data_IF_812831899697
#
_entry.id   IF_812831899697
#
_cell.length_a   1.000
_cell.length_b   1.000
_cell.length_c   1.000
_cell.angle_alpha   90.00
_cell.angle_beta   90.00
_cell.angle_gamma   90.00
#
_symmetry.space_group_name_H-M   'P 1'
#
loop_
_entity.id
_entity.type
_entity.pdbx_description
1 polymer ?
#
# COMPACT_ATOMS: atom_id res chain seq x y z
N UNK A 1 31.03 -55.41 61.42
CA UNK A 1 30.58 -54.17 61.33
C UNK A 1 30.92 -53.08 59.77
N UNK A 2 30.06 -53.83 59.10
CA UNK A 2 30.83 -52.67 57.78
C UNK A 2 30.12 -52.18 57.62
N UNK A 3 30.44 -50.98 57.43
CA UNK A 3 29.46 -49.55 57.30
C UNK A 3 29.22 -49.60 55.81
N UNK A 4 28.22 -49.35 55.54
CA UNK A 4 27.05 -48.78 54.16
C UNK A 4 27.44 -47.64 54.07
N UNK A 5 28.69 -47.02 53.05
CA UNK A 5 28.77 -45.85 52.41
C UNK A 5 27.96 -45.56 51.25
N UNK A 6 26.60 -45.17 51.09
CA UNK A 6 25.96 -44.48 50.25
C UNK A 6 26.06 -43.90 49.51
N UNK A 7 26.42 -43.48 48.41
CA UNK A 7 27.02 -43.24 47.27
C UNK A 7 25.62 -42.39 46.76
N UNK A 8 25.74 -40.65 47.06
CA UNK A 8 25.47 -39.82 46.17
C UNK A 8 25.41 -39.80 44.69
N UNK A 9 24.93 -40.21 43.72
CA UNK A 9 25.01 -40.10 42.28
C UNK A 9 24.22 -38.46 42.00
N UNK A 10 24.59 -37.53 41.95
CA UNK A 10 24.47 -36.25 41.83
C UNK A 10 24.12 -36.09 39.79
N UNK A 11 22.90 -36.45 39.58
CA UNK A 11 22.44 -36.46 38.12
C UNK A 11 22.26 -34.97 37.52
N UNK A 12 23.59 -34.47 36.65
CA UNK A 12 23.49 -33.64 36.22
C UNK A 12 22.95 -33.26 35.03
N UNK A 13 21.02 -33.12 34.93
CA UNK A 13 20.87 -32.91 33.64
C UNK A 13 21.19 -31.49 32.95
N UNK A 14 22.00 -31.63 32.04
CA UNK A 14 22.40 -30.80 31.24
C UNK A 14 21.06 -30.50 30.58
N UNK A 15 20.24 -29.48 30.45
CA UNK A 15 18.92 -28.62 30.10
C UNK A 15 20.35 -28.11 28.66
N UNK A 16 20.25 -28.89 27.43
CA UNK A 16 20.84 -28.07 26.61
C UNK A 16 19.34 -26.91 25.78
N UNK A 17 20.38 -25.80 26.05
CA UNK A 17 19.89 -24.63 25.79
C UNK A 17 20.00 -24.43 23.99
N UNK A 18 19.10 -25.52 23.48
CA UNK A 18 19.38 -24.90 22.06
C UNK A 18 19.11 -23.53 22.24
N UNK A 19 20.08 -23.22 21.27
CA UNK A 19 19.25 -21.60 20.84
C UNK A 19 18.36 -22.00 19.73
N UNK A 20 17.39 -22.48 19.79
CA UNK A 20 16.37 -21.99 18.48
C UNK A 20 17.17 -21.48 17.53
N UNK A 21 17.74 -21.42 16.41
CA UNK A 21 18.37 -20.55 15.63
C UNK A 21 16.83 -19.66 15.03
N UNK A 22 17.07 -18.60 15.01
CA UNK A 22 15.68 -17.67 14.49
C UNK A 22 15.23 -17.82 13.78
N UNK A 23 14.22 -18.67 13.51
CA UNK A 23 13.15 -19.29 12.41
C UNK A 23 13.80 -18.18 10.74
N UNK A 24 14.77 -19.25 10.25
CA UNK A 24 15.09 -18.48 8.84
C UNK A 24 13.25 -18.15 8.14
N UNK A 25 13.01 -17.03 7.92
CA UNK A 25 12.57 -16.39 7.35
C UNK A 25 12.47 -17.14 6.30
N UNK A 26 11.72 -17.73 5.42
CA UNK A 26 11.51 -18.47 3.99
C UNK A 26 11.67 -17.39 2.65
N UNK A 27 13.13 -17.30 2.33
CA UNK A 27 13.07 -16.52 1.05
C UNK A 27 12.59 -16.57 0.02
N UNK A 28 11.91 -15.54 -0.64
CA UNK A 28 11.37 -15.66 -1.42
C UNK A 28 11.58 -15.06 -2.69
N UNK A 29 11.27 -15.02 -4.13
CA UNK A 29 11.39 -14.25 -4.93
C UNK A 29 10.45 -14.71 -6.13
N UNK A 30 10.90 -13.49 -6.91
CA UNK A 30 9.62 -13.80 -8.83
C UNK A 30 10.34 -14.54 -9.02
N UNK A 31 9.29 -15.94 -9.92
CA UNK A 31 9.30 -16.64 -10.62
C UNK A 31 8.40 -15.71 -12.08
N UNK A 32 7.78 -16.74 -12.28
CA UNK A 32 7.35 -16.10 -13.84
C UNK A 32 6.06 -15.07 -13.51
N UNK A 33 6.36 -14.13 -14.95
CA UNK A 33 5.28 -12.59 -14.85
C UNK A 33 3.40 -13.41 -14.73
N UNK A 34 2.61 -12.77 -14.19
CA UNK A 34 1.51 -13.45 -14.10
C UNK A 34 0.43 -12.33 -14.82
N UNK A 35 0.99 -10.88 -14.41
CA UNK A 35 0.50 -9.97 -15.24
C UNK A 35 1.33 -8.95 -15.00
N UNK A 36 1.43 -7.67 -15.88
CA UNK A 36 2.17 -6.25 -16.39
C UNK A 36 1.14 -5.29 -16.39
N UNK A 37 0.69 -4.30 -15.64
CA UNK A 37 -0.06 -3.25 -15.61
C UNK A 37 1.19 -1.97 -15.74
N UNK A 38 1.45 -1.46 -17.15
CA UNK A 38 2.05 -0.34 -17.38
C UNK A 38 1.30 1.21 -17.73
N UNK A 39 1.92 2.17 -17.67
CA UNK A 39 1.21 3.12 -17.61
C UNK A 39 -0.28 3.52 -17.00
N UNK A 40 -0.60 3.27 -15.82
CA UNK A 40 -2.17 2.93 -15.76
C UNK A 40 -2.44 4.40 -15.35
N UNK A 41 -1.91 5.51 -15.15
CA UNK A 41 -2.00 7.02 -15.32
C UNK A 41 -2.75 7.31 -16.68
N UNK A 42 -2.78 6.32 -17.20
CA UNK A 42 -3.50 6.78 -18.69
C UNK A 42 -4.47 6.33 -18.66
N UNK A 43 -4.94 5.09 -17.71
CA UNK A 43 -6.79 4.81 -18.50
C UNK A 43 -7.42 5.75 -18.27
N UNK A 44 -8.59 5.19 -18.80
CA UNK A 44 -9.84 6.24 -18.53
C UNK A 44 -9.99 6.52 -17.01
N UNK A 45 -10.84 8.08 -17.62
CA UNK A 45 -11.26 8.74 -16.32
C UNK A 45 -12.93 8.48 -15.55
N UNK A 46 -13.18 8.27 -14.78
CA UNK A 46 -14.91 8.29 -14.54
C UNK A 46 -15.81 7.65 -15.02
N UNK A 47 -15.26 6.38 -15.68
CA UNK A 47 -16.05 5.24 -16.19
C UNK A 47 -17.30 5.36 -15.53
N UNK A 48 -18.33 5.48 -16.61
CA UNK A 48 -19.69 5.17 -15.63
C UNK A 48 -20.20 4.16 -15.71
N UNK A 49 -19.29 3.05 -16.46
CA UNK A 49 -19.83 1.80 -16.16
C UNK A 49 -18.28 0.73 -16.02
N UNK A 50 -18.50 -0.70 -16.06
CA UNK A 50 -17.51 -1.43 -16.05
C UNK A 50 -17.05 -1.36 -17.17
N UNK A 51 -15.78 -1.20 -17.85
CA UNK A 51 -15.23 -1.63 -19.19
C UNK A 51 -14.76 -2.81 -19.23
N UNK A 52 -15.14 -3.89 -20.34
CA UNK A 52 -14.76 -5.02 -20.48
C UNK A 52 -13.50 -5.23 -21.72
N UNK A 53 -11.95 -5.93 -21.41
CA UNK A 53 -11.24 -6.49 -21.95
C UNK A 53 -11.88 -7.71 -22.56
N UNK A 54 -11.90 -7.77 -23.64
CA UNK A 54 -11.96 -8.83 -24.52
C UNK A 54 -10.89 -9.72 -24.62
N UNK A 55 -9.77 -9.42 -24.57
CA UNK A 55 -8.38 -9.91 -24.63
C UNK A 55 -7.88 -10.61 -23.53
N UNK A 56 -7.99 -9.98 -22.32
CA UNK A 56 -7.91 -10.17 -21.29
C UNK A 56 -8.92 -11.34 -20.35
N UNK A 57 -10.22 -10.88 -20.73
CA UNK A 57 -11.17 -11.65 -20.23
C UNK A 57 -11.73 -10.68 -18.77
N UNK A 58 -11.69 -9.61 -18.72
CA UNK A 58 -11.63 -8.93 -17.12
C UNK A 58 -12.68 -7.82 -17.53
N UNK A 59 -13.12 -7.36 -16.22
CA UNK A 59 -13.47 -6.11 -16.30
C UNK A 59 -12.41 -5.19 -14.99
N UNK A 60 -12.75 -3.69 -15.55
CA UNK A 60 -11.88 -2.42 -15.51
C UNK A 60 -12.73 -1.67 -15.58
N UNK A 61 -12.66 -0.44 -14.35
CA UNK A 61 -13.30 0.85 -13.82
C UNK A 61 -12.30 2.26 -14.45
N UNK A 62 -11.03 1.93 -14.68
CA UNK A 62 -10.09 3.39 -14.84
C UNK A 62 -10.27 3.94 -13.57
N UNK A 63 -9.93 5.07 -13.51
CA UNK A 63 -9.80 5.96 -12.45
C UNK A 63 -10.75 6.37 -11.95
N UNK A 64 -11.45 6.35 -10.80
CA UNK A 64 -12.32 6.84 -10.18
C UNK A 64 -11.85 7.67 -8.52
N UNK A 65 -13.07 8.03 -8.03
CA UNK A 65 -12.74 8.85 -6.95
C UNK A 65 -13.87 8.61 -5.46
N UNK A 66 -12.95 8.22 -4.60
CA UNK A 66 -13.77 8.15 -3.51
C UNK A 66 -13.59 9.23 -2.37
N UNK A 67 -14.48 9.85 -1.50
CA UNK A 67 -13.91 10.43 -0.26
C UNK A 67 -14.40 10.34 0.80
N UNK A 68 -13.46 10.01 1.41
CA UNK A 68 -12.54 9.70 2.90
C UNK A 68 -13.15 10.85 3.95
N UNK A 69 -14.25 10.94 4.05
CA UNK A 69 -14.62 12.35 4.93
C UNK A 69 -14.36 11.94 6.50
N UNK A 70 -13.19 12.23 7.35
CA UNK A 70 -13.01 11.96 8.41
C UNK A 70 -14.23 12.46 9.55
N UNK A 71 -15.11 13.97 9.78
CA UNK A 71 -15.77 14.57 10.28
C UNK A 71 -17.12 14.14 9.80
N UNK A 72 -17.63 13.94 10.48
CA UNK A 72 -19.24 13.73 9.81
C UNK A 72 -19.85 15.44 9.80
N UNK A 73 -20.54 15.31 8.08
CA UNK A 73 -21.22 16.94 8.31
C UNK A 73 -19.94 17.84 7.39
N UNK A 74 -18.93 17.21 7.15
CA UNK A 74 -18.02 18.43 6.46
C UNK A 74 -17.93 17.72 4.73
N UNK A 75 -17.32 18.52 3.94
CA UNK A 75 -16.78 17.69 2.92
C UNK A 75 -15.56 18.30 1.99
N UNK A 76 -15.24 17.89 1.17
CA UNK A 76 -13.79 17.83 0.86
C UNK A 76 -14.14 17.86 -0.95
N UNK A 77 -13.28 19.29 -1.59
CA UNK A 77 -13.95 19.60 -3.08
C UNK A 77 -12.12 18.96 -3.64
N UNK A 78 -12.51 18.51 -5.06
CA UNK A 78 -11.52 17.53 -5.52
C UNK A 78 -11.45 17.54 -7.14
N UNK A 79 -10.47 16.97 -7.93
CA UNK A 79 -10.08 16.89 -9.08
C UNK A 79 -9.49 15.97 -9.81
N UNK A 80 -9.48 15.67 -10.58
CA UNK A 80 -8.97 14.45 -11.65
C UNK A 80 -9.04 14.55 -13.02
N UNK A 81 -7.56 15.03 -13.66
CA UNK A 81 -7.72 15.14 -15.20
C UNK A 81 -6.14 14.72 -15.30
N UNK A 82 -6.12 14.30 -16.99
CA UNK A 82 -4.95 13.90 -17.46
C UNK A 82 -4.92 14.98 -18.36
N UNK A 83 -2.64 15.32 -18.03
CA UNK A 83 -2.71 16.47 -18.91
C UNK A 83 -1.55 15.54 -19.48
N UNK A 84 -1.64 16.17 -20.86
CA UNK A 84 -0.68 15.88 -21.78
C UNK A 84 0.60 16.50 -21.82
N UNK A 85 1.62 16.24 -21.57
CA UNK A 85 3.18 16.73 -22.03
C UNK A 85 3.44 16.94 -23.64
N UNK A 86 2.92 18.02 -24.45
CA UNK A 86 3.38 17.79 -25.71
C UNK A 86 4.26 17.79 -26.12
N UNK A 87 6.03 17.69 -25.68
CA UNK A 87 7.06 17.21 -25.94
C UNK A 87 7.49 16.34 -25.68
N UNK A 88 6.76 15.56 -24.88
CA UNK A 88 7.27 13.90 -25.10
C UNK A 88 6.01 12.86 -25.01
N UNK A 89 4.90 13.71 -25.50
CA UNK A 89 3.89 13.09 -25.78
C UNK A 89 3.22 11.82 -24.33
N UNK A 90 3.79 12.34 -23.08
CA UNK A 90 3.37 11.38 -22.27
C UNK A 90 2.43 11.95 -21.35
N UNK A 91 1.27 11.51 -21.00
CA UNK A 91 0.03 11.70 -20.29
C UNK A 91 0.45 11.33 -18.40
N UNK A 92 0.33 12.64 -18.07
CA UNK A 92 0.51 12.47 -16.05
C UNK A 92 -1.09 12.36 -15.69
N UNK A 93 -1.24 11.88 -14.61
CA UNK A 93 -2.67 11.98 -13.98
C UNK A 93 -2.29 13.13 -12.91
N UNK A 94 -3.15 14.55 -12.73
CA UNK A 94 -3.46 15.52 -11.68
C UNK A 94 -4.68 14.52 -11.09
N UNK A 95 -4.20 14.62 -9.63
CA UNK A 95 -5.04 14.60 -8.41
C UNK A 95 -4.93 15.63 -7.40
N UNK A 96 -6.21 15.83 -7.13
CA UNK A 96 -6.01 17.27 -6.32
C UNK A 96 -7.47 17.23 -5.27
N UNK A 97 -6.78 17.83 -4.51
CA UNK A 97 -7.76 18.87 -3.68
C UNK A 97 -8.00 20.18 -3.54
N UNK A 98 -9.31 20.47 -4.06
CA UNK A 98 -9.44 21.65 -4.58
C UNK A 98 -9.84 22.91 -3.87
N UNK A 99 -10.50 21.97 -2.34
CA UNK A 99 -10.98 22.79 -1.45
C UNK A 99 -11.51 22.21 -0.35
N UNK A 100 -12.39 22.79 0.65
CA UNK A 100 -13.47 21.76 1.88
C UNK A 100 -12.41 22.07 2.72
N UNK A 101 -13.09 21.29 4.05
CA UNK A 101 -12.68 20.88 5.16
C UNK A 101 -11.31 20.18 5.25
N UNK A 102 -11.07 20.91 6.76
CA UNK A 102 -9.61 19.73 6.87
C UNK A 102 -9.57 19.20 7.32
N UNK A 103 -8.44 17.83 7.40
CA UNK A 103 -8.50 16.65 7.81
C UNK A 103 -9.33 15.41 6.85
N UNK A 104 -10.36 16.03 5.96
CA UNK A 104 -10.92 14.90 4.45
C UNK A 104 -9.70 14.63 3.84
N UNK A 105 -9.67 13.04 3.15
CA UNK A 105 -8.53 13.05 2.01
C UNK A 105 -10.13 12.65 1.04
N UNK A 106 -9.15 12.41 0.23
CA UNK A 106 -9.47 12.24 -1.68
C UNK A 106 -8.32 10.97 -1.89
N UNK A 107 -9.64 10.10 -2.04
CA UNK A 107 -8.84 8.47 -2.67
C UNK A 107 -9.15 8.55 -4.15
N UNK A 108 -7.58 8.06 -4.88
CA UNK A 108 -7.70 8.16 -6.05
C UNK A 108 -7.60 6.66 -6.67
N UNK A 109 -8.32 5.52 -7.24
CA UNK A 109 -8.44 4.06 -7.20
C UNK A 109 -8.89 4.07 -8.64
N UNK A 110 -8.06 3.07 -8.82
CA UNK A 110 -8.39 2.05 -10.43
C UNK A 110 -8.35 0.93 -9.80
N UNK A 111 -9.26 -0.05 -10.30
CA UNK A 111 -9.43 -1.24 -10.77
C UNK A 111 -9.23 -1.65 -12.20
N UNK A 112 -8.09 -2.36 -11.97
CA UNK A 112 -7.37 -2.95 -13.05
C UNK A 112 -7.86 -4.57 -13.73
N UNK A 113 -8.39 -4.87 -13.10
CA UNK A 113 -8.90 -6.05 -13.11
C UNK A 113 -10.34 -6.88 -12.16
N UNK A 114 -11.14 -7.03 -12.56
CA UNK A 114 -12.66 -7.11 -11.79
C UNK A 114 -13.20 -9.04 -12.70
N UNK A 115 -13.49 -9.83 -11.48
CA UNK A 115 -14.13 -11.27 -11.90
C UNK A 115 -15.64 -11.09 -11.13
N UNK A 116 -16.53 -12.25 -11.51
CA UNK A 116 -17.24 -12.66 -10.62
C UNK A 116 -16.59 -13.64 -9.48
N UNK A 117 -17.37 -13.58 -8.45
CA UNK A 117 -16.80 -15.06 -7.71
C UNK A 117 -16.76 -16.38 -8.70
N UNK A 118 -17.53 -16.51 -9.28
CA UNK A 118 -18.07 -17.87 -10.05
C UNK A 118 -17.69 -17.98 -11.13
N UNK A 119 -16.53 -17.40 -11.48
CA UNK A 119 -15.75 -16.90 -12.99
C UNK A 119 -14.40 -17.01 -12.04
N UNK A 120 -13.56 -18.35 -13.35
CA UNK A 120 -11.85 -18.15 -12.98
C UNK A 120 -11.45 -17.11 -12.85
N UNK A 121 -10.68 -16.47 -11.87
CA UNK A 121 -9.63 -15.76 -11.44
C UNK A 121 -8.53 -16.56 -11.78
N UNK A 122 -7.93 -15.80 -12.80
CA UNK A 122 -6.40 -15.92 -13.97
C UNK A 122 -5.22 -15.44 -12.95
N UNK A 123 -5.71 -14.89 -12.10
CA UNK A 123 -4.59 -13.93 -10.80
C UNK A 123 -4.50 -14.83 -9.94
N UNK A 124 -4.93 -15.60 -9.75
CA UNK A 124 -4.43 -16.81 -8.14
C UNK A 124 -3.28 -17.06 -8.15
N UNK A 125 -2.44 -17.16 -8.94
CA UNK A 125 -0.83 -17.50 -9.01
C UNK A 125 -0.34 -16.09 -9.07
N UNK A 126 -0.62 -15.04 -8.70
CA UNK A 126 -0.22 -13.33 -8.66
C UNK A 126 0.01 -13.41 -7.58
N UNK A 127 1.23 -13.88 -6.62
CA UNK A 127 1.58 -14.15 -4.89
C UNK A 127 3.12 -13.10 -5.19
N UNK A 128 3.56 -12.68 -5.60
CA UNK A 128 4.92 -11.05 -5.79
C UNK A 128 3.95 -10.21 -6.39
N UNK A 129 4.00 -9.05 -5.72
CA UNK A 129 3.51 -8.09 -5.93
C UNK A 129 4.16 -6.67 -5.85
N UNK A 130 4.56 -6.37 -6.96
CA UNK A 130 5.25 -4.73 -7.00
C UNK A 130 4.54 -3.69 -7.56
N UNK A 131 4.50 -3.04 -6.56
CA UNK A 131 3.97 -1.40 -7.34
C UNK A 131 5.18 -0.39 -7.73
N UNK A 132 4.72 0.38 -8.84
CA UNK A 132 5.76 1.00 -8.97
C UNK A 132 5.60 2.75 -9.91
N UNK A 133 5.70 4.05 -8.98
CA UNK A 133 5.29 5.39 -9.84
C UNK A 133 6.46 6.06 -9.57
N UNK A 134 6.31 7.38 -10.15
CA UNK A 134 6.64 8.35 -10.37
C UNK A 134 5.47 9.57 -9.58
N UNK A 135 6.19 10.01 -8.48
CA UNK A 135 5.07 10.95 -8.39
C UNK A 135 5.35 12.47 -8.13
N UNK A 136 4.74 13.73 -7.91
CA UNK A 136 5.46 14.79 -7.55
C UNK A 136 4.30 15.62 -6.92
N UNK A 137 4.88 16.22 -5.87
CA UNK A 137 3.99 16.94 -4.69
C UNK A 137 3.49 18.51 -5.42
N UNK A 138 2.56 18.83 -5.66
CA UNK A 138 2.30 20.56 -6.09
C UNK A 138 1.45 20.91 -4.54
N UNK A 139 2.71 21.14 -3.89
CA UNK A 139 2.15 21.77 -2.30
C UNK A 139 3.39 22.00 -1.69
N UNK A 140 3.18 22.98 -0.25
CA UNK A 140 4.49 23.06 0.22
C UNK A 140 4.63 21.55 1.51
N UNK A 141 5.44 21.28 1.15
CA UNK A 141 5.90 20.46 2.62
C UNK A 141 7.74 20.50 2.99
N UNK A 142 7.99 20.88 4.34
CA UNK A 142 8.50 20.77 5.02
C UNK A 142 8.84 19.46 6.02
N UNK A 143 9.55 18.47 6.48
CA UNK A 143 9.05 17.96 7.43
C UNK A 143 9.84 18.15 9.06
N UNK A 144 11.25 19.18 8.49
CA UNK A 144 11.63 20.00 9.35
C UNK A 144 10.96 20.20 10.26
N UNK A 145 9.91 21.38 9.67
CA UNK A 145 8.19 22.76 10.14
C UNK A 145 7.17 21.82 9.67
N UNK A 146 6.80 20.38 9.83
CA UNK A 146 5.24 20.01 9.07
C UNK A 146 4.44 20.38 9.85
N UNK A 147 3.91 21.38 10.27
CA UNK A 147 2.94 22.35 10.52
C UNK A 147 2.61 23.48 9.33
N UNK A 148 3.73 23.60 8.45
CA UNK A 148 3.92 24.41 7.26
C UNK A 148 3.54 23.22 5.96
N UNK A 149 2.97 22.21 6.47
CA UNK A 149 2.99 21.49 5.22
C UNK A 149 1.64 21.21 4.40
N UNK A 150 1.05 21.22 3.35
CA UNK A 150 -0.15 21.33 3.20
C UNK A 150 -1.20 20.31 3.04
N UNK A 151 -0.34 18.96 3.27
CA UNK A 151 -0.82 17.56 3.27
C UNK A 151 -0.25 17.06 4.47
N UNK A 152 -0.92 16.32 4.92
CA UNK A 152 -0.94 15.28 5.98
C UNK A 152 0.01 14.41 5.51
N UNK A 153 -0.29 13.80 4.36
CA UNK A 153 0.50 12.96 3.74
C UNK A 153 -0.25 12.50 2.62
N UNK A 154 0.50 11.59 2.01
CA UNK A 154 0.32 10.66 0.67
C UNK A 154 0.34 9.06 0.97
N UNK A 155 -0.78 8.42 0.77
CA UNK A 155 -1.01 7.37 0.68
C UNK A 155 -0.65 6.43 -0.08
N UNK A 156 -0.37 5.20 -0.26
CA UNK A 156 0.10 4.19 -1.94
C UNK A 156 -0.73 2.66 -1.28
N UNK A 157 -1.63 2.67 -2.29
CA UNK A 157 -2.73 1.44 -1.96
C UNK A 157 -2.51 0.39 -2.74
N UNK A 158 -2.79 -0.65 -2.76
CA UNK A 158 -2.94 -1.54 -3.66
C UNK A 158 -3.86 -2.99 -2.81
N UNK A 159 -4.73 -3.81 -3.91
CA UNK A 159 -5.54 -4.82 -3.34
C UNK A 159 -5.27 -5.68 -3.98
N UNK A 160 -5.45 -7.22 -3.63
CA UNK A 160 -5.72 -8.32 -4.41
C UNK A 160 -6.84 -9.09 -3.32
N UNK A 161 -7.87 -9.29 -4.20
CA UNK A 161 -8.60 -9.70 -3.64
C UNK A 161 -8.83 -10.96 -4.11
N UNK A 162 -8.91 -12.41 -3.66
CA UNK A 162 -9.13 -13.47 -3.94
C UNK A 162 -10.07 -14.54 -3.25
N UNK A 163 -11.48 -14.09 -3.43
CA UNK A 163 -12.22 -14.99 -2.20
C UNK A 163 -11.94 -16.00 -2.02
N UNK A 164 -12.09 -16.43 -0.43
CA UNK A 164 -13.10 -15.44 0.18
C UNK A 164 -11.92 -14.24 0.92
N UNK A 165 -10.66 -14.48 0.82
CA UNK A 165 -9.75 -13.14 1.73
C UNK A 165 -9.65 -11.83 0.60
N UNK A 166 -9.12 -11.19 1.54
CA UNK A 166 -8.82 -9.57 1.03
C UNK A 166 -7.30 -9.95 1.53
N UNK A 167 -6.66 -9.15 0.20
CA UNK A 167 -5.05 -9.18 0.20
C UNK A 167 -5.08 -7.39 0.20
N UNK A 168 -4.88 -6.38 1.10
CA UNK A 168 -5.09 -4.96 1.22
C UNK A 168 -3.79 -5.04 1.74
N UNK A 169 -2.76 -4.08 1.18
CA UNK A 169 -1.21 -3.29 1.06
C UNK A 169 -1.62 -1.47 1.30
N UNK A 170 -1.12 -1.02 2.56
CA UNK A 170 -0.98 0.12 2.35
C UNK A 170 0.33 0.56 3.23
N UNK A 171 0.59 1.74 2.67
CA UNK A 171 2.03 2.22 2.86
C UNK A 171 1.78 4.00 2.74
N UNK A 172 2.04 4.82 3.71
CA UNK A 172 1.81 6.29 3.96
C UNK A 172 2.96 6.97 3.84
N UNK A 173 3.16 7.59 2.80
CA UNK A 173 4.48 9.11 3.83
C UNK A 173 3.15 9.81 4.74
N UNK A 174 4.20 10.88 5.62
CA UNK A 174 3.83 11.49 6.77
C UNK A 174 4.12 13.05 6.71
N UNK A 175 3.42 13.82 6.33
CA UNK A 175 4.30 15.36 6.24
C UNK A 175 5.41 15.38 7.30
N UNK A 176 5.46 14.46 8.10
CA UNK A 176 6.78 14.35 9.20
C UNK A 176 8.16 14.04 8.98
N UNK A 177 7.59 13.32 7.84
CA UNK A 177 8.88 12.71 6.74
C UNK A 177 8.68 10.96 7.35
N UNK A 178 8.11 10.26 7.98
CA UNK A 178 7.74 9.08 8.28
C UNK A 178 6.86 8.34 7.50
N UNK A 179 7.75 7.19 6.96
CA UNK A 179 6.77 6.18 6.27
C UNK A 179 6.30 5.18 7.10
N UNK A 180 4.86 4.70 6.52
CA UNK A 180 4.14 4.16 7.50
C UNK A 180 3.40 2.58 6.91
N UNK A 181 3.01 1.81 7.34
CA UNK A 181 2.49 0.66 6.96
C UNK A 181 0.85 0.80 7.29
N UNK A 182 0.18 -0.08 6.74
CA UNK A 182 -1.31 -0.38 7.57
C UNK A 182 -1.33 -1.61 7.44
N UNK A 183 -2.11 -1.51 8.80
CA UNK A 183 -2.62 -3.15 9.77
C UNK A 183 -3.58 -3.57 9.51
N UNK A 184 -4.58 -3.87 8.51
CA UNK A 184 -5.84 -4.54 8.60
C UNK A 184 -5.97 -5.31 9.60
N UNK A 185 -5.04 -5.80 10.41
CA UNK A 185 -5.77 -6.97 11.67
C UNK A 185 -6.84 -6.03 12.70
N UNK A 186 -7.98 -6.46 12.89
CA UNK A 186 -8.72 -6.20 13.92
C UNK A 186 -8.38 -6.51 15.44
N UNK A 187 -7.99 -5.19 16.06
CA UNK A 187 -8.02 -4.50 17.25
C UNK A 187 -9.34 -5.06 17.61
N UNK A 188 -8.87 -4.74 19.03
CA UNK A 188 -9.93 -5.03 19.96
C UNK A 188 -11.35 -4.34 20.00
N UNK A 189 -11.77 -3.51 19.09
CA UNK A 189 -12.93 -2.79 18.46
C UNK A 189 -13.64 -3.67 17.27
N UNK A 190 -13.03 -4.95 17.04
CA UNK A 190 -13.36 -5.10 15.41
C UNK A 190 -12.95 -4.01 14.53
N UNK A 191 -12.36 -3.35 14.51
CA UNK A 191 -11.38 -2.09 13.29
C UNK A 191 -10.36 -2.47 13.06
N UNK A 192 -9.55 -1.62 12.35
CA UNK A 192 -8.03 -1.90 11.81
C UNK A 192 -7.13 -1.75 12.85
N UNK A 193 -6.15 -1.84 13.44
CA UNK A 193 -5.24 -1.63 13.88
C UNK A 193 -4.26 -0.14 13.27
N UNK A 194 -4.66 -0.11 12.09
CA UNK A 194 -4.47 1.47 11.12
C UNK A 194 -3.04 1.25 11.44
N UNK A 195 -2.59 2.24 11.10
CA UNK A 195 -1.37 2.96 10.69
C UNK A 195 -0.15 2.70 11.68
N UNK A 196 1.32 2.06 11.36
CA UNK A 196 2.04 1.62 11.83
C UNK A 196 3.92 1.52 11.54
N UNK A 197 4.49 2.08 12.44
CA UNK A 197 5.84 2.27 12.35
C UNK A 197 6.43 1.56 11.85
N UNK A 198 7.29 1.59 11.02
CA UNK A 198 8.42 0.07 10.55
C UNK A 198 9.73 0.08 11.55
N UNK A 199 9.89 -0.69 11.97
CA UNK A 199 10.86 -1.04 12.84
C UNK A 199 11.93 -1.39 11.91
N UNK A 200 13.44 -0.63 11.53
CA UNK A 200 13.96 0.88 12.46
C UNK A 200 12.84 1.88 11.67
N UNK A 201 12.20 2.71 11.91
CA UNK A 201 11.65 3.86 11.50
C UNK A 201 12.52 3.89 10.15
N UNK A 202 11.45 4.28 8.85
CA UNK A 202 11.91 4.96 7.66
C UNK A 202 11.34 6.00 7.73
N UNK A 203 12.75 7.19 8.20
CA UNK A 203 12.40 9.00 7.99
C UNK A 203 12.81 8.96 6.63
N UNK A 204 12.20 9.37 5.42
CA UNK A 204 12.83 9.71 4.28
C UNK A 204 11.58 10.80 3.72
N UNK A 205 11.98 12.20 3.92
CA UNK A 205 11.43 13.02 3.31
C UNK A 205 11.13 13.21 1.76
N UNK A 206 10.26 13.61 1.78
CA UNK A 206 10.17 14.05 -0.32
C UNK A 206 10.11 15.56 0.02
N UNK A 207 10.80 15.64 -1.02
CA UNK A 207 10.93 17.30 -1.65
C UNK A 207 9.78 18.13 -2.47
N UNK A 208 9.25 18.98 -1.81
CA UNK A 208 8.33 19.42 -2.38
C UNK A 208 8.74 19.97 -3.87
N UNK A 209 7.45 19.50 -5.01
CA UNK A 209 7.76 20.35 -6.17
C UNK A 209 8.84 19.88 -6.79
N UNK A 210 9.31 18.37 -6.45
CA UNK A 210 10.02 17.12 -7.13
C UNK A 210 9.39 16.29 -7.38
N UNK A 211 9.85 15.26 -8.54
CA UNK A 211 9.71 14.22 -9.00
C UNK A 211 10.30 13.11 -8.23
N UNK A 212 9.48 12.43 -7.59
CA UNK A 212 10.09 11.19 -6.48
C UNK A 212 9.89 9.86 -7.41
N UNK A 213 10.71 8.89 -7.42
CA UNK A 213 10.06 7.49 -7.94
C UNK A 213 10.69 6.59 -6.84
N UNK A 214 8.94 5.81 -6.74
CA UNK A 214 8.85 4.97 -5.56
C UNK A 214 8.57 3.71 -6.14
N UNK A 215 8.94 2.69 -5.54
CA UNK A 215 8.67 1.26 -5.97
C UNK A 215 8.15 0.35 -4.13
N UNK A 216 7.15 -0.39 -4.64
CA UNK A 216 7.13 -1.02 -3.21
C UNK A 216 6.99 -2.56 -4.03
N UNK A 217 7.59 -3.25 -2.73
CA UNK A 217 7.58 -5.01 -3.33
C UNK A 217 7.22 -5.61 -1.79
N UNK A 218 6.08 -6.50 -2.27
CA UNK A 218 5.10 -6.94 -1.35
C UNK A 218 5.21 -8.55 -1.99
N UNK A 219 4.19 -9.70 -0.77
CA UNK A 219 3.78 -10.80 -1.45
C UNK A 219 2.79 -11.36 -0.49
N UNK A 220 2.24 -12.12 -1.25
CA UNK A 220 1.10 -13.22 -0.33
C UNK A 220 1.41 -14.60 -0.17
N UNK A 221 1.41 -15.06 1.33
CA UNK A 221 1.67 -16.41 1.45
C UNK A 221 0.35 -17.19 1.24
N UNK A 222 0.50 -18.28 2.07
CA UNK A 222 -0.94 -19.36 2.23
C UNK A 222 -1.80 -18.26 3.34
N UNK A 223 -0.97 -18.19 3.80
CA UNK A 223 -1.84 -17.18 5.48
C UNK A 223 -1.41 -15.81 5.72
N UNK A 224 -1.24 -15.03 4.75
CA UNK A 224 -0.10 -13.69 5.55
C UNK A 224 -0.29 -12.79 3.53
N UNK A 225 0.19 -11.48 4.26
CA UNK A 225 0.63 -10.57 2.80
C UNK A 225 1.97 -9.91 3.96
N UNK A 226 3.06 -9.78 3.17
CA UNK A 226 3.91 -9.45 3.68
C UNK A 226 5.28 -8.62 2.68
N UNK A 227 4.88 -7.20 3.57
CA UNK A 227 5.47 -6.43 2.94
C UNK A 227 7.25 -6.22 2.96
N UNK A 228 8.45 -6.34 1.99
CA UNK A 228 9.35 -6.61 1.77
C UNK A 228 10.47 -5.41 1.54
N UNK A 229 10.11 -4.85 0.55
CA UNK A 229 10.69 -3.63 0.47
C UNK A 229 10.52 -2.53 -0.09
N UNK A 230 10.98 -1.35 -0.10
CA UNK A 230 10.58 0.06 -0.53
C UNK A 230 11.79 0.89 -1.19
N UNK A 231 11.88 0.84 -2.51
CA UNK A 231 12.55 2.18 -2.76
C UNK A 231 12.48 3.59 -3.49
N UNK A 232 13.12 4.23 -2.61
CA UNK A 232 12.36 6.03 -2.80
C UNK A 232 13.85 6.57 -3.57
N UNK A 233 13.50 7.31 -4.65
CA UNK A 233 14.55 7.87 -5.44
C UNK A 233 16.30 6.99 -5.52
N UNK A 234 15.94 5.89 -5.88
CA UNK A 234 17.17 4.51 -5.22
C UNK A 234 17.65 4.13 -4.71
N UNK A 235 16.89 5.04 -3.34
CA UNK A 235 17.41 4.64 -2.26
C UNK A 235 16.46 2.89 -1.57
N UNK A 236 16.78 2.56 -1.20
CA UNK A 236 16.16 1.02 -0.59
C UNK A 236 15.97 0.68 0.78
N UNK A 237 14.97 0.28 1.04
CA UNK A 237 14.54 0.53 2.56
C UNK A 237 14.03 -1.34 2.43
N UNK A 238 15.17 -2.14 3.68
CA UNK A 238 14.46 -3.30 4.07
C UNK A 238 13.11 -3.16 4.97
N UNK A 239 12.19 -3.98 4.45
CA UNK A 239 10.66 -3.29 5.30
C UNK A 239 10.66 -4.60 5.89
N UNK A 240 11.89 -5.57 6.99
CA UNK A 240 12.29 -6.66 7.86
C UNK A 240 11.11 -7.86 7.42
N UNK A 241 10.47 -7.86 5.76
CA UNK A 241 9.62 -8.46 6.12
C UNK A 241 8.68 -8.63 6.58
N UNK A 242 7.24 -7.27 6.80
CA UNK A 242 6.55 -7.08 8.03
C UNK A 242 5.61 -8.02 7.45
N UNK A 243 5.16 -9.00 8.64
CA UNK A 243 3.91 -10.40 7.89
C UNK A 243 2.93 -9.87 8.94
N UNK A 244 1.68 -9.31 7.75
CA UNK A 244 -0.16 -9.39 8.41
C UNK A 244 -0.30 -10.85 7.99
N UNK A 245 -1.35 -11.55 8.90
CA UNK A 245 -2.14 -12.25 8.01
C UNK A 245 -2.89 -11.87 7.08
N UNK A 246 -3.63 -12.44 6.18
CA UNK A 246 -4.88 -12.21 5.34
C UNK A 246 -6.19 -11.52 6.46
N UNK A 247 -6.95 -10.94 5.58
CA UNK A 247 -8.23 -10.66 6.62
C UNK A 247 -9.50 -11.40 5.24
N UNK A 248 -10.34 -11.25 6.20
CA UNK A 248 -12.02 -12.16 5.07
C UNK A 248 -12.26 -10.77 5.00
N UNK A 249 -12.77 -11.04 3.52
CA UNK A 249 -13.51 -9.92 2.42
C UNK A 249 -15.07 -10.32 3.30
N UNK A 250 -15.19 -8.60 2.89
CA UNK A 250 -16.45 -8.47 3.43
C UNK A 250 -17.81 -9.25 3.25
N UNK A 251 -19.04 -9.98 4.77
CA UNK A 251 -19.74 -10.22 4.16
C UNK A 251 -21.06 -10.10 2.96
N UNK A 252 -20.90 -10.33 2.00
CA UNK A 252 -21.84 -10.08 0.55
C UNK A 252 -20.65 -9.85 -0.58
N UNK A 253 -19.49 -9.72 0.03
CA UNK A 253 -18.66 -9.59 -1.35
C UNK A 253 -18.58 -10.57 -2.45
N UNK A 254 -18.85 -10.15 -3.66
CA UNK A 254 -18.97 -11.72 -4.38
C UNK A 254 -17.89 -11.38 -5.88
N UNK A 255 -17.06 -10.60 -5.36
CA UNK A 255 -15.65 -10.63 -6.74
C UNK A 255 -14.48 -10.24 -6.35
N UNK A 256 -13.65 -10.75 -7.51
CA UNK A 256 -12.36 -10.83 -7.12
C UNK A 256 -11.84 -9.96 -8.04
N UNK A 257 -10.64 -9.03 -7.68
CA UNK A 257 -10.26 -7.71 -8.26
C UNK A 257 -8.54 -7.22 -7.61
N UNK A 258 -8.08 -6.83 -8.77
CA UNK A 258 -7.05 -5.83 -8.44
C UNK A 258 -7.45 -4.66 -8.86
N UNK A 259 -7.06 -4.03 -7.09
CA UNK A 259 -7.06 -2.25 -7.87
C UNK A 259 -5.77 -2.05 -6.54
N UNK A 260 -5.51 -0.36 -7.77
CA UNK A 260 -4.31 0.10 -7.20
C UNK A 260 -5.06 1.86 -6.69
N UNK A 261 -4.40 2.20 -5.81
CA UNK A 261 -4.57 3.66 -5.69
C UNK A 261 -4.05 4.77 -4.70
N UNK A 262 -3.85 5.35 -4.69
CA UNK A 262 -3.42 6.70 -4.21
C UNK A 262 -4.62 7.86 -3.22
N UNK A 263 -3.87 8.27 -1.82
CA UNK A 263 -4.71 8.90 -1.11
C UNK A 263 -3.78 10.14 -1.04
N UNK A 264 -4.44 11.42 -1.25
CA UNK A 264 -3.90 12.58 -0.54
C UNK A 264 -4.50 12.87 0.57
N UNK A 265 -4.52 12.98 2.03
CA UNK A 265 -4.58 13.58 2.93
C UNK A 265 -4.84 14.92 3.25
N UNK A 266 -5.76 15.54 3.06
CA UNK A 266 -5.62 17.07 3.53
C UNK A 266 -5.39 17.49 4.82
N UNK A 267 -4.50 18.50 4.72
CA UNK A 267 -4.12 19.06 6.03
C UNK A 267 -5.12 20.11 6.35
N UNK A 268 -4.98 20.91 7.29
CA UNK A 268 -5.66 22.07 7.74
C UNK A 268 -4.77 23.19 6.96
N UNK A 269 -5.40 23.96 6.70
CA UNK A 269 -4.76 25.54 5.80
C UNK A 269 -3.90 25.97 6.36
N UNK A 270 -2.78 26.47 5.97
CA UNK A 270 -1.36 27.10 6.55
C UNK A 270 -1.53 28.35 5.70
N UNK A 271 -2.14 28.56 4.65
CA UNK A 271 -2.59 29.82 3.93
C UNK A 271 -3.64 30.67 4.55
N UNK A 272 -4.44 29.92 4.92
CA UNK A 272 -5.65 30.45 5.38
C UNK A 272 -5.89 30.26 7.15
N UNK A 273 -7.54 31.34 7.41
CA UNK A 273 -7.36 30.54 8.85
C UNK A 273 -8.49 29.39 8.59
N UNK A 274 -8.87 28.57 7.78
CA UNK A 274 -10.19 27.76 7.74
C UNK A 274 -10.15 27.00 6.19
N UNK A 275 -10.10 25.73 6.50
CA UNK A 275 -10.42 24.32 5.64
C UNK A 275 -9.07 24.27 5.22
N UNK A 276 -9.01 23.56 4.30
CA UNK A 276 -7.65 22.61 3.55
C UNK A 276 -6.71 23.74 2.39
N UNK A 277 -6.04 23.86 2.06
CA UNK A 277 -4.76 24.41 0.66
C UNK A 277 -5.06 23.30 -0.29
N UNK A 278 -5.40 24.10 -1.56
CA UNK A 278 -5.26 23.35 -2.48
C UNK A 278 -3.93 22.61 -2.77
N UNK A 279 -4.24 21.34 -3.11
CA UNK A 279 -2.86 20.80 -3.54
C UNK A 279 -2.88 19.73 -4.85
N UNK A 280 -1.88 19.79 -5.72
CA UNK A 280 -2.30 18.60 -6.22
C UNK A 280 -0.77 17.45 -6.58
N UNK A 281 -1.52 16.26 -6.38
CA UNK A 281 -0.55 15.40 -6.84
C UNK A 281 -0.51 14.53 -8.33
N UNK A 282 0.77 14.91 -8.75
CA UNK A 282 0.62 14.55 -10.21
C UNK A 282 1.36 12.64 -10.45
N UNK A 283 0.93 11.99 -10.90
CA UNK A 283 1.06 10.78 -11.19
C UNK A 283 1.74 10.16 -12.54
N UNK A 284 2.82 9.73 -12.37
CA UNK A 284 3.46 9.25 -14.14
C UNK A 284 3.96 7.87 -13.49
N UNK A 285 4.09 7.06 -14.71
CA UNK A 285 4.95 5.53 -14.93
C UNK A 285 4.63 4.62 -13.75
N UNK A 286 3.02 5.12 -13.71
CA UNK A 286 1.83 4.25 -12.69
C UNK A 286 2.45 2.33 -13.31
N UNK A 287 2.57 1.30 -12.48
CA UNK A 287 2.94 0.19 -13.33
C UNK A 287 2.54 -0.84 -11.75
N UNK A 288 1.59 -1.43 -12.34
CA UNK A 288 1.43 -2.80 -11.04
C UNK A 288 1.58 -3.89 -12.10
N UNK A 289 2.35 -5.00 -11.02
CA UNK A 289 3.05 -6.48 -11.34
C UNK A 289 2.90 -7.35 -10.65
N UNK A 290 2.65 -8.40 -10.84
CA UNK A 290 2.28 -9.59 -10.06
C UNK A 290 3.25 -10.59 -10.97
N UNK A 291 3.73 -11.69 -10.04
CA UNK A 291 4.37 -12.91 -10.41
C UNK A 291 3.97 -13.65 -9.57
N UNK A 292 4.46 -15.14 -9.83
CA UNK A 292 4.91 -16.21 -9.36
C UNK A 292 5.47 -15.83 -7.76
N UNK A 293 5.11 -16.56 -6.82
CA UNK A 293 5.73 -16.47 -5.50
C UNK A 293 6.83 -17.79 -5.86
N UNK A 294 8.44 -17.96 -5.56
CA UNK A 294 9.27 -18.85 -5.53
C UNK A 294 9.56 -18.90 -4.50
N UNK A 295 9.69 -20.39 -3.76
CA UNK A 295 10.94 -20.26 -2.65
C UNK A 295 12.32 -20.46 -3.04
N UNK A 296 13.01 -19.62 -2.59
CA UNK A 296 14.74 -20.11 -2.85
C UNK A 296 15.17 -21.38 -2.15
#
# INVERSE_FOLDING_TARGET
>A
MIRNVIFYVIIFLVFGCSKENPLQTPSFQKGAIIFDYQNIENDTLNASQRIYDKQLDLYFTGWGVYEDIIFPGTGIEWSMNHQTNNSTNTKTLHCAITGGDQYNNVFFTNTKALKWQDEPWQYQEAKYLVYELDLYIDGELDCANPDEATIEGVELTWQHIALPFSHGFGVQFSKGGEWRFWNDEQGVDEKPIGWESFSPKINQCLSPKKWHSIKLESYITENSIVYKSMTIDNQEFDLQNIILPYVKAKDGWVENFIQIGMQINGNKSVKNTTGVDAVTVILDNVNFKGYQLLHE
#
